data_IF_364217906343
#
_entry.id   IF_364217906343
#
_cell.length_a   1.000
_cell.length_b   1.000
_cell.length_c   1.000
_cell.angle_alpha   90.00
_cell.angle_beta   90.00
_cell.angle_gamma   90.00
#
_symmetry.space_group_name_H-M   'P 1'
#
loop_
_entity.id
_entity.type
_entity.pdbx_description
1 polymer ?
#
# COMPACT_ATOMS: atom_id res chain seq x y z
N UNK A 1 15.80 -20.62 8.21
CA UNK A 1 14.47 -20.58 8.40
C UNK A 1 13.65 -19.35 7.78
N UNK A 2 13.55 -18.85 6.55
CA UNK A 2 12.51 -17.57 6.32
C UNK A 2 11.33 -17.50 7.09
N UNK A 3 11.54 -17.00 7.57
CA UNK A 3 9.91 -16.70 8.61
C UNK A 3 8.80 -15.69 7.31
N UNK A 4 8.71 -16.61 6.58
CA UNK A 4 7.81 -16.22 5.54
C UNK A 4 6.30 -15.55 5.71
N UNK A 5 6.44 -14.13 5.76
CA UNK A 5 4.89 -13.42 5.79
C UNK A 5 4.15 -13.56 4.00
N UNK A 6 4.14 -14.58 3.96
CA UNK A 6 3.63 -15.12 2.41
C UNK A 6 1.82 -14.76 2.76
N UNK A 7 1.13 -15.45 1.11
CA UNK A 7 0.13 -15.71 0.97
C UNK A 7 -0.44 -17.11 2.16
N UNK A 8 0.34 -17.64 2.09
CA UNK A 8 -0.25 -19.25 2.33
C UNK A 8 -0.69 -19.24 4.06
N UNK A 9 1.01 -17.96 4.89
CA UNK A 9 0.71 -17.52 6.13
C UNK A 9 -0.47 -16.76 6.28
N UNK A 10 -0.59 -16.09 5.47
CA UNK A 10 -1.53 -14.71 5.45
C UNK A 10 -3.06 -15.34 5.80
N UNK A 11 -3.72 -16.28 4.88
CA UNK A 11 -4.79 -16.80 4.50
C UNK A 11 -4.89 -17.78 5.60
N UNK A 12 -4.03 -18.93 6.12
CA UNK A 12 -4.01 -19.88 7.45
C UNK A 12 -3.96 -18.99 8.63
N UNK A 13 -3.68 -17.87 8.83
CA UNK A 13 -3.45 -16.94 10.12
C UNK A 13 -4.17 -15.46 10.70
N UNK A 14 -5.05 -15.46 9.35
CA UNK A 14 -5.67 -14.41 9.42
C UNK A 14 -4.46 -13.15 9.36
N UNK A 15 -3.54 -13.52 9.20
CA UNK A 15 -2.46 -11.95 9.11
C UNK A 15 -1.91 -12.19 10.34
N UNK A 16 -1.88 -12.62 11.29
CA UNK A 16 -1.23 -12.97 12.79
C UNK A 16 0.61 -13.18 12.49
N UNK A 17 1.09 -12.12 13.53
CA UNK A 17 2.23 -12.16 13.45
C UNK A 17 2.94 -13.39 14.67
N UNK A 18 3.72 -14.03 14.50
CA UNK A 18 4.07 -14.97 15.82
C UNK A 18 5.46 -13.98 16.59
N UNK A 19 5.98 -14.75 17.17
CA UNK A 19 7.08 -13.84 18.24
C UNK A 19 8.13 -13.96 17.47
N UNK A 20 8.36 -14.81 16.62
CA UNK A 20 9.51 -15.06 15.62
C UNK A 20 9.36 -13.90 14.57
N UNK A 21 8.31 -14.05 13.74
CA UNK A 21 7.90 -13.03 12.82
C UNK A 21 8.04 -11.47 13.57
N UNK A 22 7.73 -11.02 14.43
CA UNK A 22 8.22 -10.21 15.62
C UNK A 22 9.64 -9.53 15.20
N UNK A 23 10.06 -10.38 15.50
CA UNK A 23 11.93 -10.40 15.31
C UNK A 23 12.29 -10.14 14.63
N UNK A 24 12.00 -10.59 13.08
CA UNK A 24 12.30 -10.76 11.76
C UNK A 24 11.98 -9.09 11.29
N UNK A 25 10.45 -8.43 11.91
CA UNK A 25 10.17 -7.26 11.54
C UNK A 25 10.83 -6.38 12.37
N UNK A 26 11.51 -6.25 13.37
CA UNK A 26 12.31 -5.30 14.55
C UNK A 26 13.69 -5.26 13.20
N UNK A 27 14.68 -6.52 13.01
CA UNK A 27 15.74 -6.21 11.93
C UNK A 27 14.94 -5.44 10.79
N UNK A 28 14.10 -5.84 9.75
CA UNK A 28 13.48 -5.06 8.88
C UNK A 28 13.36 -3.27 8.90
N UNK A 29 12.65 -3.25 10.31
CA UNK A 29 12.61 -1.68 10.83
C UNK A 29 13.46 -1.09 11.06
N UNK A 30 14.73 -1.71 11.84
CA UNK A 30 16.19 -1.17 12.14
C UNK A 30 16.53 -0.98 10.82
N UNK A 31 16.49 -1.95 9.69
CA UNK A 31 17.40 -1.51 8.66
C UNK A 31 16.79 0.27 7.86
N UNK A 32 15.68 -0.04 7.79
CA UNK A 32 15.07 1.48 6.85
C UNK A 32 14.66 2.55 7.47
N UNK A 33 15.20 2.35 9.04
CA UNK A 33 15.43 3.52 9.52
C UNK A 33 15.95 4.77 8.58
N UNK A 34 17.74 4.09 8.59
CA UNK A 34 18.36 5.41 8.02
C UNK A 34 18.27 6.12 6.75
N UNK A 35 17.31 5.08 5.81
CA UNK A 35 16.43 5.48 4.50
C UNK A 35 15.70 6.90 4.91
N UNK A 36 14.63 6.27 5.69
CA UNK A 36 13.13 7.00 6.44
C UNK A 36 13.45 8.10 6.66
N UNK A 37 14.93 8.38 7.20
CA UNK A 37 15.24 9.95 8.01
C UNK A 37 16.02 10.73 6.86
N UNK A 38 17.13 10.25 6.09
CA UNK A 38 17.58 10.64 5.12
C UNK A 38 16.41 11.06 4.53
N UNK A 39 15.54 10.32 3.59
CA UNK A 39 14.56 11.17 2.69
C UNK A 39 13.51 11.89 3.33
N UNK A 40 13.09 12.50 4.77
CA UNK A 40 12.11 13.15 5.05
C UNK A 40 12.79 14.23 5.12
N UNK A 41 14.24 14.32 5.59
CA UNK A 41 15.42 15.46 5.55
C UNK A 41 15.34 16.45 4.61
N UNK A 42 15.77 15.47 3.08
CA UNK A 42 15.93 15.75 2.00
C UNK A 42 14.64 16.77 1.17
N UNK A 43 13.37 15.70 2.17
CA UNK A 43 12.04 16.30 1.16
C UNK A 43 11.90 17.52 1.84
N UNK A 44 12.32 17.89 3.38
CA UNK A 44 12.20 18.93 4.21
C UNK A 44 12.57 20.26 3.66
N UNK A 45 14.32 19.72 3.34
CA UNK A 45 15.29 20.48 2.55
C UNK A 45 14.78 21.35 0.99
N UNK A 46 14.04 20.49 0.52
CA UNK A 46 13.66 20.76 -0.85
C UNK A 46 14.52 20.04 -2.22
N UNK A 47 15.62 19.24 -1.66
CA UNK A 47 16.47 18.39 -2.15
C UNK A 47 15.24 17.12 -2.86
N UNK A 48 14.85 17.24 -3.87
CA UNK A 48 14.03 16.63 -4.27
C UNK A 48 14.34 15.65 -6.09
N UNK A 49 13.71 14.83 -6.46
CA UNK A 49 13.92 13.85 -7.65
C UNK A 49 13.69 14.29 -9.10
N UNK A 50 13.51 13.20 -10.14
CA UNK A 50 12.76 13.72 -11.09
C UNK A 50 12.25 12.96 -11.63
N UNK A 51 11.55 11.82 -10.02
CA UNK A 51 10.64 10.25 -10.69
C UNK A 51 10.09 10.99 -10.69
N UNK A 52 9.11 10.63 -11.76
CA UNK A 52 7.16 11.08 -12.45
C UNK A 52 7.06 10.19 -13.81
N UNK A 53 5.79 10.26 -13.39
CA UNK A 53 5.40 9.57 -14.94
C UNK A 53 4.08 10.10 -15.67
N UNK A 54 4.01 10.28 -16.78
CA UNK A 54 3.15 11.16 -17.79
C UNK A 54 1.89 10.91 -17.29
N UNK A 55 1.42 12.04 -16.78
CA UNK A 55 -0.46 11.87 -16.41
C UNK A 55 -1.11 12.10 -18.04
N UNK A 56 -1.92 10.78 -18.45
CA UNK A 56 -2.43 10.40 -19.71
C UNK A 56 -1.81 9.61 -20.70
N UNK A 57 -0.54 9.32 -20.21
CA UNK A 57 0.44 8.64 -20.74
C UNK A 57 0.59 7.29 -19.71
N UNK A 58 0.19 7.41 -18.50
CA UNK A 58 0.01 6.21 -17.67
C UNK A 58 -0.91 5.37 -18.66
N UNK A 59 -0.65 3.80 -18.83
CA UNK A 59 -1.72 3.32 -19.37
C UNK A 59 -2.38 2.58 -17.56
N UNK A 60 -3.37 3.67 -17.40
CA UNK A 60 -4.03 2.90 -16.50
C UNK A 60 -4.89 1.58 -17.83
N UNK A 61 -5.07 0.30 -17.39
CA UNK A 61 -4.74 -0.76 -18.13
C UNK A 61 -6.63 -0.36 -18.48
N UNK A 62 -6.85 -0.52 -19.42
CA UNK A 62 -8.33 -0.71 -20.42
C UNK A 62 -9.11 -2.00 -20.12
N UNK A 63 -8.32 -2.61 -19.80
CA UNK A 63 -8.96 -4.42 -19.51
C UNK A 63 -10.52 -4.41 -18.83
N UNK A 64 -11.40 -4.97 -18.96
CA UNK A 64 -12.05 -5.39 -18.42
C UNK A 64 -12.34 -5.42 -16.71
N UNK A 65 -10.95 -6.80 -16.51
CA UNK A 65 -11.05 -6.65 -14.90
C UNK A 65 -10.25 -4.69 -14.08
N UNK A 66 -9.90 -4.36 -15.23
CA UNK A 66 -9.39 -2.76 -14.39
C UNK A 66 -10.53 -2.20 -14.48
N UNK A 67 -11.32 -2.06 -15.09
CA UNK A 67 -12.33 -1.00 -15.30
C UNK A 67 -13.69 -1.57 -14.10
N UNK A 68 -13.50 -2.73 -14.17
CA UNK A 68 -14.70 -3.69 -12.70
C UNK A 68 -13.86 -3.28 -11.35
N UNK A 69 -12.53 -3.64 -11.16
CA UNK A 69 -11.70 -3.25 -10.31
C UNK A 69 -12.13 -1.68 -9.92
N UNK A 70 -11.92 -0.65 -10.70
CA UNK A 70 -12.65 0.69 -10.64
C UNK A 70 -13.91 0.71 -10.20
N UNK A 71 -14.91 0.07 -10.18
CA UNK A 71 -16.17 0.08 -10.52
C UNK A 71 -16.91 -0.18 -9.05
N UNK A 72 -15.79 -1.78 -8.33
CA UNK A 72 -15.70 -2.31 -7.15
C UNK A 72 -15.28 -0.96 -5.96
N UNK A 73 -13.74 -1.00 -6.37
CA UNK A 73 -13.08 0.54 -5.69
C UNK A 73 -14.60 1.65 -5.14
N UNK A 74 -14.75 2.08 -6.04
CA UNK A 74 -15.89 3.20 -6.09
C UNK A 74 -17.19 2.80 -5.18
N UNK A 75 -17.80 1.66 -4.88
CA UNK A 75 -18.88 0.99 -5.03
C UNK A 75 -18.84 0.58 -2.82
N UNK A 76 -17.50 0.48 -2.43
CA UNK A 76 -16.73 -0.24 -2.07
C UNK A 76 -15.84 0.32 -0.30
N UNK A 77 -15.44 1.36 -1.10
CA UNK A 77 -15.16 2.42 -0.04
C UNK A 77 -14.93 3.83 -0.22
N UNK A 78 -14.82 4.09 0.80
CA UNK A 78 -14.86 6.06 0.81
C UNK A 78 -14.52 7.03 -0.09
N UNK A 79 -14.70 8.12 -0.58
CA UNK A 79 -13.76 8.81 -1.49
C UNK A 79 -12.34 8.82 -1.01
N UNK A 80 -11.94 9.33 0.42
CA UNK A 80 -10.58 9.81 0.59
C UNK A 80 -9.52 8.06 0.44
N UNK A 81 -10.24 7.24 0.35
CA UNK A 81 -9.40 5.31 0.20
C UNK A 81 -9.46 5.30 -1.31
N UNK A 82 -10.33 5.77 -1.99
CA UNK A 82 -10.65 5.75 -3.18
C UNK A 82 -9.27 6.56 -4.11
N UNK A 83 -9.16 8.37 -4.05
CA UNK A 83 -8.14 8.95 -4.03
C UNK A 83 -6.93 8.03 -3.61
N UNK A 84 -6.80 7.79 -2.29
CA UNK A 84 -5.39 7.26 -1.57
C UNK A 84 -5.00 6.03 -2.74
N UNK A 85 -6.02 5.29 -3.47
CA UNK A 85 -6.01 4.11 -3.87
C UNK A 85 -4.96 4.17 -5.46
N UNK A 86 -5.67 5.56 -5.97
CA UNK A 86 -5.11 6.02 -7.44
C UNK A 86 -3.65 6.59 -6.45
N UNK A 87 -3.77 7.24 -5.73
CA UNK A 87 -2.17 8.00 -5.41
C UNK A 87 -1.03 7.00 -5.39
N UNK A 88 -1.81 5.65 -4.57
CA UNK A 88 -1.07 4.31 -4.31
C UNK A 88 0.02 3.58 -5.75
N UNK A 89 -1.20 3.60 -6.52
CA UNK A 89 -0.91 3.53 -7.96
C UNK A 89 -0.13 4.06 -9.23
N UNK A 90 -0.27 5.45 -8.60
CA UNK A 90 0.79 6.95 -9.28
C UNK A 90 1.72 6.55 -9.29
N UNK A 91 1.92 6.66 -7.53
CA UNK A 91 3.09 6.85 -6.80
C UNK A 91 3.96 5.69 -7.07
N UNK A 92 3.23 4.27 -7.14
CA UNK A 92 4.29 2.65 -7.55
C UNK A 92 4.66 2.87 -8.78
N UNK A 93 3.96 3.99 -9.50
CA UNK A 93 4.36 3.88 -11.35
C UNK A 93 5.87 4.60 -11.25
N UNK A 94 5.31 5.81 -10.60
CA UNK A 94 6.50 6.42 -10.61
C UNK A 94 8.27 6.08 -10.12
N UNK A 95 7.94 5.36 -8.75
CA UNK A 95 8.81 4.74 -8.28
C UNK A 95 9.61 3.35 -8.80
N UNK A 96 8.79 2.88 -9.57
CA UNK A 96 9.02 1.52 -10.36
C UNK A 96 9.83 2.49 -11.58
N UNK A 97 9.59 3.27 -12.70
CA UNK A 97 9.85 3.88 -13.62
C UNK A 97 10.72 4.05 -13.11
N UNK A 98 11.08 4.75 -11.85
CA UNK A 98 12.84 5.49 -11.52
C UNK A 98 13.77 4.54 -11.51
N UNK A 99 12.98 3.22 -10.70
CA UNK A 99 14.29 2.12 -10.77
C UNK A 99 14.47 1.20 -11.59
N UNK A 100 13.78 1.61 -13.07
CA UNK A 100 14.00 0.94 -13.96
C UNK A 100 13.36 -0.96 -14.14
N UNK A 101 12.33 -0.72 -13.16
CA UNK A 101 11.57 -1.93 -12.66
C UNK A 101 10.27 -2.21 -13.59
N UNK A 102 10.25 -3.13 -14.31
CA UNK A 102 8.74 -3.65 -15.04
C UNK A 102 7.71 -4.70 -14.01
N UNK A 103 6.25 -4.33 -14.05
CA UNK A 103 5.79 -4.60 -13.79
C UNK A 103 4.48 -5.37 -14.65
N UNK A 104 3.82 -5.97 -13.77
CA UNK A 104 2.24 -6.33 -14.49
C UNK A 104 1.06 -5.36 -13.84
N UNK A 105 1.46 -4.47 -15.31
CA UNK A 105 0.19 -3.50 -14.54
C UNK A 105 -0.96 -3.61 -14.71
N UNK A 106 -2.22 -4.41 -15.41
CA UNK A 106 -3.05 -4.72 -14.78
C UNK A 106 -3.13 -5.28 -13.23
N UNK A 107 -2.29 -6.55 -13.13
CA UNK A 107 -2.38 -6.44 -11.69
C UNK A 107 -1.92 -5.68 -10.33
N UNK A 108 -0.79 -5.14 -10.39
CA UNK A 108 -1.03 -3.71 -9.63
C UNK A 108 -1.73 -2.34 -9.74
N UNK A 109 -2.57 -2.39 -10.85
CA UNK A 109 -3.56 -1.91 -10.80
C UNK A 109 -4.75 -1.90 -10.42
N UNK A 110 -4.82 -3.27 -10.35
CA UNK A 110 -6.35 -3.98 -10.06
C UNK A 110 -5.89 -4.26 -7.77
N UNK A 111 -4.70 -4.77 -7.68
CA UNK A 111 -4.41 -4.89 -6.37
C UNK A 111 -3.96 -3.29 -5.93
N UNK A 112 -3.97 -2.14 -6.24
CA UNK A 112 -3.63 -0.66 -5.65
C UNK A 112 -5.44 -0.48 -5.19
N UNK A 113 -6.21 -0.67 -6.37
CA UNK A 113 -7.57 -0.27 -6.34
C UNK A 113 -8.22 -1.04 -5.34
N UNK A 114 -7.57 -2.01 -5.03
CA UNK A 114 -8.77 -2.78 -4.03
C UNK A 114 -7.77 -3.25 -2.40
N UNK A 115 -6.74 -2.83 -2.93
CA UNK A 115 -5.76 -3.19 -1.22
C UNK A 115 -6.49 -2.64 -0.20
N UNK A 116 -7.27 -1.65 0.00
CA UNK A 116 -7.80 -1.28 1.04
C UNK A 116 -9.52 -1.74 1.14
N UNK A 117 -10.36 -2.49 0.35
CA UNK A 117 -11.25 -2.50 0.32
C UNK A 117 -11.59 -3.08 1.78
N UNK A 118 -11.03 -3.69 2.99
CA UNK A 118 -11.38 -3.94 4.36
C UNK A 118 -11.19 -3.12 5.63
N UNK A 119 -9.87 -2.15 4.89
CA UNK A 119 -9.53 -1.55 6.02
C UNK A 119 -10.59 -0.83 7.09
N UNK A 120 -11.67 0.01 6.57
CA UNK A 120 -12.39 0.86 7.58
C UNK A 120 -13.65 -0.27 8.18
N UNK A 121 -13.61 -1.53 7.94
CA UNK A 121 -14.19 -2.38 8.40
C UNK A 121 -13.79 -3.19 9.16
N UNK A 122 -13.29 -3.52 9.78
CA UNK A 122 -11.92 -4.14 11.00
C UNK A 122 -12.79 -5.74 10.83
N UNK A 123 -12.06 -6.13 11.26
CA UNK A 123 -12.65 -7.89 11.10
C UNK A 123 -12.21 -8.41 12.20
N UNK A 124 -12.37 -8.94 13.74
CA UNK A 124 -12.00 -9.67 14.75
C UNK A 124 -11.42 -10.62 14.71
N UNK A 125 -9.78 -10.30 15.02
CA UNK A 125 -9.14 -11.51 14.63
C UNK A 125 -8.00 -11.86 13.36
N UNK A 126 -8.76 -10.83 12.49
CA UNK A 126 -8.17 -10.64 10.98
C UNK A 126 -7.80 -9.99 10.65
N UNK A 127 -6.67 -9.64 9.82
CA UNK A 127 -5.34 -8.81 9.35
C UNK A 127 -6.63 -7.93 8.09
N UNK A 128 -7.11 -6.57 8.00
CA UNK A 128 -7.58 -5.95 7.09
C UNK A 128 -7.59 -6.20 5.93
N UNK A 129 -5.62 -5.90 5.83
CA UNK A 129 -5.12 -6.26 4.12
C UNK A 129 -5.32 -8.18 3.54
N UNK A 130 -5.68 -9.07 4.82
CA UNK A 130 -5.53 -10.43 4.83
C UNK A 130 -7.41 -10.87 4.21
N UNK A 131 -7.81 -10.28 5.27
CA UNK A 131 -9.35 -10.25 4.61
C UNK A 131 -9.65 -9.53 3.42
N UNK A 132 -9.21 -8.25 2.95
CA UNK A 132 -9.14 -7.72 1.45
C UNK A 132 -8.56 -8.24 0.63
N UNK A 133 -7.38 -8.55 0.53
CA UNK A 133 -6.94 -9.71 -0.39
C UNK A 133 -7.62 -11.26 -0.47
N UNK A 134 -7.72 -11.94 0.46
CA UNK A 134 -9.39 -13.10 0.19
C UNK A 134 -10.68 -12.15 -0.58
N UNK A 135 -11.35 -10.79 -0.49
CA UNK A 135 -12.26 -10.59 -0.95
C UNK A 135 -11.80 -10.23 -2.74
N UNK A 136 -10.70 -9.30 -2.18
CA UNK A 136 -10.47 -8.94 -4.06
C UNK A 136 -10.20 -10.42 -5.27
N UNK A 137 -9.52 -11.38 -4.18
CA UNK A 137 -9.36 -12.46 -5.32
C UNK A 137 -10.66 -13.43 -5.70
N UNK A 138 -11.84 -13.28 -4.49
CA UNK A 138 -12.59 -13.77 -5.18
C UNK A 138 -13.59 -12.60 -5.85
N UNK A 139 -13.19 -11.35 -5.83
CA UNK A 139 -13.78 -10.29 -6.66
C UNK A 139 -13.01 -10.42 -8.53
N UNK A 140 -11.60 -10.65 -8.24
CA UNK A 140 -11.16 -11.25 -9.86
C UNK A 140 -11.46 -12.62 -10.09
N UNK A 141 -11.79 -13.33 -9.55
CA UNK A 141 -12.39 -14.77 -9.86
C UNK A 141 -14.11 -14.30 -10.80
N UNK A 142 -14.58 -13.59 -9.71
CA UNK A 142 -15.94 -13.71 -10.40
C UNK A 142 -16.09 -12.75 -11.53
N UNK A 143 -14.86 -12.30 -11.82
CA UNK A 143 -14.89 -11.38 -13.58
C UNK A 143 -14.33 -12.61 -14.21
N UNK A 144 -14.43 -13.78 -13.60
CA UNK A 144 -13.06 -14.84 -14.59
C UNK A 144 -12.48 -15.12 -15.02
N UNK A 145 -11.31 -14.54 -14.23
CA UNK A 145 -10.16 -14.65 -14.38
C UNK A 145 -9.33 -15.90 -13.83
N UNK A 146 -8.49 -16.56 -14.04
CA UNK A 146 -7.78 -17.83 -13.40
C UNK A 146 -7.56 -17.59 -12.04
N UNK A 147 -7.56 -18.79 -11.23
CA UNK A 147 -7.44 -18.85 -9.94
C UNK A 147 -5.81 -18.21 -9.50
N UNK A 148 -4.81 -18.36 -9.95
CA UNK A 148 -3.66 -18.24 -10.28
C UNK A 148 -3.01 -16.73 -10.17
N UNK A 149 -3.73 -15.94 -11.17
CA UNK A 149 -3.80 -14.46 -11.39
C UNK A 149 -5.03 -13.93 -9.73
N UNK A 150 -5.69 -14.50 -9.63
CA UNK A 150 -6.63 -13.88 -8.62
C UNK A 150 -6.14 -13.89 -7.13
N UNK A 151 -5.36 -15.54 -6.78
CA UNK A 151 -4.54 -15.30 -5.71
C UNK A 151 -3.44 -14.29 -5.89
N UNK A 152 -3.02 -13.97 -7.13
CA UNK A 152 -1.27 -13.12 -7.00
C UNK A 152 -1.76 -11.79 -6.93
N UNK A 153 -2.97 -11.03 -7.11
CA UNK A 153 -3.69 -10.14 -6.50
C UNK A 153 -4.25 -10.26 -4.82
N UNK A 154 -4.36 -10.84 -4.47
CA UNK A 154 -5.23 -10.90 -3.37
C UNK A 154 -3.90 -11.21 -2.30
N UNK A 155 -2.80 -12.09 -2.65
CA UNK A 155 -1.21 -11.92 -2.48
C UNK A 155 -0.51 -10.70 -2.50
N UNK A 156 -0.63 -9.80 -3.22
CA UNK A 156 -0.02 -8.46 -3.29
C UNK A 156 -0.54 -7.77 -2.45
N UNK A 157 -1.98 -7.83 -1.92
CA UNK A 157 -3.15 -6.94 -0.92
C UNK A 157 -2.47 -7.53 0.31
N UNK A 158 -2.45 -8.89 0.60
CA UNK A 158 -1.98 -9.55 1.76
C UNK A 158 -0.60 -8.59 2.47
N UNK A 159 0.22 -8.40 1.41
CA UNK A 159 1.63 -8.26 1.37
C UNK A 159 1.60 -7.09 1.79
N UNK A 160 0.73 -5.80 1.29
CA UNK A 160 1.33 -4.33 0.85
C UNK A 160 1.64 -3.47 2.62
N UNK A 161 1.14 -3.97 3.70
CA UNK A 161 1.66 -3.40 4.79
C UNK A 161 3.05 -3.98 5.01
N UNK A 162 3.52 -5.26 4.92
CA UNK A 162 4.71 -6.11 5.41
C UNK A 162 5.81 -4.96 5.58
N UNK A 163 6.31 -4.75 6.39
CA UNK A 163 7.14 -4.01 6.62
C UNK A 163 8.26 -4.89 5.84
N UNK A 164 9.36 -3.90 5.06
CA UNK A 164 10.05 -4.16 4.04
C UNK A 164 9.47 -4.87 2.35
N UNK A 165 8.21 -4.74 2.48
CA UNK A 165 7.20 -5.48 0.76
C UNK A 165 8.12 -4.77 0.13
N UNK A 166 8.25 -3.22 0.47
CA UNK A 166 8.40 -2.28 -0.42
C UNK A 166 10.17 -1.95 -1.23
N UNK A 167 10.96 -2.82 -0.45
CA UNK A 167 12.53 -3.04 -1.04
C UNK A 167 12.62 -3.92 -2.05
N UNK A 168 11.17 -4.63 -2.75
CA UNK A 168 11.17 -5.12 -4.31
C UNK A 168 10.08 -4.76 -4.85
N UNK A 169 10.13 -3.96 -5.88
CA UNK A 169 8.99 -3.14 -6.51
C UNK A 169 8.71 -3.99 -7.74
N UNK A 170 9.32 -5.26 -8.33
CA UNK A 170 9.26 -6.20 -9.40
C UNK A 170 8.07 -7.27 -9.00
N UNK A 171 8.15 -6.71 -7.51
CA UNK A 171 6.64 -8.11 -6.42
C UNK A 171 5.43 -6.83 -6.52
N UNK A 172 4.44 -7.40 -7.05
CA UNK A 172 3.04 -6.89 -6.81
C UNK A 172 3.05 -6.12 -5.29
N UNK A 173 3.19 -6.91 -4.37
CA UNK A 173 3.01 -6.74 -2.84
C UNK A 173 3.72 -5.42 -2.76
N UNK A 174 5.00 -5.46 -2.85
CA UNK A 174 6.02 -4.76 -2.86
C UNK A 174 5.89 -3.35 -3.78
N UNK A 175 5.28 -3.41 -4.92
CA UNK A 175 5.11 -2.29 -5.70
C UNK A 175 3.87 -1.51 -4.56
N UNK A 176 2.60 -2.30 -4.18
CA UNK A 176 1.24 -1.43 -3.49
C UNK A 176 2.27 -0.90 -2.42
N UNK A 177 3.03 -1.55 -1.62
CA UNK A 177 3.76 -0.99 -0.36
C UNK A 177 4.46 0.30 -0.67
N UNK A 178 4.99 -0.06 -1.93
CA UNK A 178 6.16 1.28 -1.94
C UNK A 178 4.99 2.52 -2.23
N UNK A 179 4.05 2.22 -3.61
CA UNK A 179 3.13 3.80 -3.24
C UNK A 179 2.19 4.03 -2.41
N UNK A 180 1.49 2.90 -1.55
CA UNK A 180 0.93 3.55 -0.45
C UNK A 180 1.86 4.36 1.14
N UNK A 181 3.12 3.07 1.01
CA UNK A 181 3.79 3.94 1.94
C UNK A 181 4.19 5.48 1.34
N UNK A 182 4.67 5.65 -0.04
CA UNK A 182 4.99 7.39 -0.36
C UNK A 182 3.44 8.16 0.00
N UNK A 183 2.10 7.84 -0.18
CA UNK A 183 1.29 8.77 0.18
C UNK A 183 0.86 8.66 1.49
N UNK A 184 1.07 7.57 2.83
CA UNK A 184 0.80 8.02 3.86
C UNK A 184 1.68 8.71 4.73
N UNK A 185 3.25 8.33 4.40
CA UNK A 185 4.04 8.66 5.42
C UNK A 185 5.29 9.92 4.81
N UNK A 186 5.31 9.68 3.53
CA UNK A 186 6.13 10.46 2.56
C UNK A 186 7.19 9.54 1.79
N UNK A 187 7.32 8.04 2.21
CA UNK A 187 8.36 7.57 2.07
C UNK A 187 8.82 8.06 0.32
N UNK A 188 10.03 7.79 0.36
CA UNK A 188 10.91 8.18 -1.11
C UNK A 188 10.23 9.46 -1.91
N UNK A 189 9.85 10.23 -1.20
CA UNK A 189 9.04 11.46 -1.53
C UNK A 189 10.29 12.13 -2.23
N UNK A 190 11.67 12.44 -1.83
CA UNK A 190 12.61 12.44 -1.84
C UNK A 190 13.24 12.63 -3.30
N UNK A 191 12.67 11.30 -3.83
CA UNK A 191 13.15 10.67 -5.26
C UNK A 191 12.31 11.47 -6.60
N UNK A 192 11.24 11.81 -6.11
CA UNK A 192 9.90 12.39 -6.99
C UNK A 192 9.94 14.08 -6.98
N UNK A 193 9.75 14.40 -8.34
CA UNK A 193 9.67 15.44 -8.80
C UNK A 193 8.80 16.47 -8.18
N UNK A 194 8.71 17.50 -7.86
CA UNK A 194 7.53 17.99 -6.83
C UNK A 194 6.30 18.42 -7.95
N UNK A 195 6.92 19.45 -9.06
CA UNK A 195 5.39 19.78 -9.61
C UNK A 195 4.74 18.55 -10.05
N UNK A 196 5.32 17.43 -10.21
CA UNK A 196 4.16 16.29 -10.86
C UNK A 196 3.72 15.43 -9.26
N UNK A 197 4.13 15.46 -8.03
CA UNK A 197 3.22 15.39 -6.82
C UNK A 197 2.39 16.10 -6.58
N UNK A 198 2.56 17.69 -6.93
CA UNK A 198 1.35 18.78 -6.64
C UNK A 198 0.55 18.50 -7.60
N UNK A 199 0.58 17.80 -9.19
CA UNK A 199 -0.60 17.78 -10.02
C UNK A 199 -1.44 16.50 -9.67
N UNK A 200 -0.39 15.47 -9.04
CA UNK A 200 -1.33 14.20 -8.99
C UNK A 200 -1.99 14.08 -7.41
N UNK A 201 -1.88 15.47 -6.64
CA UNK A 201 -2.37 15.37 -5.43
C UNK A 201 -3.78 16.13 -5.89
N UNK A 202 -3.43 17.39 -7.11
CA UNK A 202 -4.70 18.32 -7.14
C UNK A 202 -5.72 17.08 -8.13
N UNK A 203 -5.12 16.63 -9.23
CA UNK A 203 -6.00 15.00 -9.46
C UNK A 203 -6.99 14.33 -8.45
N UNK A 204 -6.10 13.93 -7.62
CA UNK A 204 -6.44 13.03 -6.47
C UNK A 204 -6.52 13.54 -5.52
N UNK A 205 -7.34 14.32 -4.61
CA UNK A 205 -7.29 15.07 -3.68
C UNK A 205 -7.03 14.02 -2.58
N UNK A 206 -6.25 14.40 -1.51
CA UNK A 206 -6.58 13.63 -0.31
C UNK A 206 -7.57 13.69 0.47
N UNK A 207 -8.55 14.81 0.71
CA UNK A 207 -9.80 14.88 1.54
C UNK A 207 -9.70 14.02 2.80
N UNK A 208 -8.87 14.83 3.70
CA UNK A 208 -8.21 14.98 5.33
C UNK A 208 -8.09 13.06 5.33
N UNK A 209 -7.23 12.77 4.51
CA UNK A 209 -7.02 11.59 4.45
C UNK A 209 -5.63 11.17 5.73
N UNK A 210 -5.23 11.95 6.17
CA UNK A 210 -4.53 11.35 7.37
C UNK A 210 -5.70 11.36 8.45
N UNK A 211 -6.77 12.18 8.56
CA UNK A 211 -7.60 11.65 9.74
C UNK A 211 -8.11 10.45 9.86
N UNK A 212 -8.99 10.49 8.76
CA UNK A 212 -9.28 8.99 8.31
C UNK A 212 -8.36 7.70 8.45
N UNK A 213 -7.15 8.03 7.94
CA UNK A 213 -6.24 6.87 7.99
C UNK A 213 -5.90 6.17 9.44
N UNK A 214 -5.49 7.74 9.89
CA UNK A 214 -5.45 7.43 12.05
C UNK A 214 -7.11 6.38 12.57
N UNK A 215 -7.69 7.13 12.10
CA UNK A 215 -9.18 6.45 12.68
C UNK A 215 -9.47 4.98 12.45
N UNK A 216 -9.15 4.78 11.43
CA UNK A 216 -9.14 2.78 10.29
C UNK A 216 -8.29 2.40 11.12
N UNK A 217 -6.99 3.00 10.98
CA UNK A 217 -5.83 1.93 11.79
C UNK A 217 -5.49 1.89 13.19
N UNK A 218 -6.35 2.94 13.69
CA UNK A 218 -6.50 2.65 15.49
C UNK A 218 -7.68 1.46 15.50
N UNK A 219 -8.91 1.24 14.84
CA UNK A 219 -10.00 0.27 14.89
C UNK A 219 -9.09 -0.94 14.45
N UNK A 220 -8.44 -1.11 13.23
CA UNK A 220 -7.88 -2.33 13.04
C UNK A 220 -7.03 -2.71 14.01
N UNK A 221 -6.29 -1.69 14.90
CA UNK A 221 -5.28 -2.27 15.40
C UNK A 221 -5.75 -3.05 16.87
N UNK A 222 -6.84 -2.46 17.21
CA UNK A 222 -7.85 -3.07 18.06
C UNK A 222 -8.59 -4.41 17.90
N UNK A 223 -9.12 -4.55 16.73
CA UNK A 223 -9.88 -5.75 16.30
C UNK A 223 -8.87 -6.71 15.89
N UNK A 224 -7.47 -6.37 15.63
CA UNK A 224 -6.13 -7.19 15.46
C UNK A 224 -5.14 -6.84 16.25
N UNK A 225 -5.41 -7.51 17.81
CA UNK A 225 -3.84 -7.47 19.00
C UNK A 225 -2.85 -7.41 18.41
N UNK A 226 -3.01 -8.72 17.74
CA UNK A 226 -1.92 -9.22 16.83
C UNK A 226 -1.44 -9.60 16.14
N UNK A 227 -1.69 -8.33 15.13
CA UNK A 227 -1.46 -8.51 13.62
C UNK A 227 -0.71 -7.41 13.53
N UNK A 228 -0.36 -7.09 12.06
CA UNK A 228 1.14 -6.12 11.63
C UNK A 228 0.26 -4.94 12.33
N UNK A 229 -1.00 -3.81 11.69
CA UNK A 229 -1.03 -3.08 11.96
C UNK A 229 -1.01 -2.54 14.14
N UNK A 230 -1.60 -3.81 14.73
CA UNK A 230 -1.22 -3.41 16.19
C UNK A 230 0.70 -3.44 16.40
N UNK A 231 1.36 -4.18 15.71
CA UNK A 231 2.80 -4.02 15.99
C UNK A 231 3.51 -3.05 15.34
N UNK A 232 2.86 -2.35 14.13
CA UNK A 232 3.48 -1.10 13.41
C UNK A 232 2.73 0.25 14.24
N UNK A 233 1.91 -0.08 15.11
CA UNK A 233 1.60 0.96 16.34
C UNK A 233 2.16 1.19 16.98
N UNK A 234 2.32 0.03 17.66
CA UNK A 234 3.35 0.12 19.19
C UNK A 234 4.53 0.46 18.91
N UNK A 235 5.70 -0.23 17.63
CA UNK A 235 7.13 -0.19 17.74
C UNK A 235 7.74 0.15 16.38
N UNK A 236 6.66 0.82 15.30
CA UNK A 236 6.94 1.62 13.90
C UNK A 236 6.20 3.23 13.84
N UNK A 237 5.82 3.99 15.39
CA UNK A 237 5.97 5.14 15.48
C UNK A 237 4.58 5.14 14.04
N UNK A 238 4.00 4.29 14.06
CA UNK A 238 3.17 4.54 12.72
C UNK A 238 2.05 6.06 12.90
N UNK A 239 1.41 6.30 13.74
CA UNK A 239 0.72 7.31 14.10
C UNK A 239 1.55 8.69 14.00
N UNK A 240 2.84 8.80 14.49
CA UNK A 240 3.62 9.80 14.42
C UNK A 240 3.87 10.26 13.21
N UNK A 241 4.38 8.92 12.02
CA UNK A 241 4.33 9.08 11.07
C UNK A 241 3.41 9.81 9.89
N UNK A 242 2.66 8.82 10.10
CA UNK A 242 1.57 9.95 9.46
C UNK A 242 1.10 11.44 9.60
N UNK A 243 1.45 11.86 10.57
CA UNK A 243 1.22 13.13 11.01
C UNK A 243 2.34 14.12 10.70
N UNK A 244 3.57 13.55 10.73
CA UNK A 244 4.53 14.41 10.21
C UNK A 244 5.02 13.81 8.58
N UNK A 245 3.57 13.08 7.83
CA UNK A 245 4.13 12.81 6.45
C UNK A 245 3.62 14.27 5.73
N UNK A 246 4.69 14.78 4.34
CA UNK A 246 5.11 16.17 4.03
C UNK A 246 3.76 16.62 2.98
N UNK A 247 2.92 16.08 3.20
CA UNK A 247 1.33 16.58 2.67
C UNK A 247 0.03 17.42 3.26
N UNK A 248 -0.06 18.20 2.40
CA UNK A 248 -1.40 18.85 2.27
C UNK A 248 -2.90 18.32 2.93
N UNK A 249 -3.85 18.21 3.38
CA UNK A 249 -4.99 17.39 3.16
C UNK A 249 -6.06 18.06 2.41
#
# INVERSE_FOLDING_TARGET
MTIDLDWQWATRTGGEVSTAQRRVLFGRLFRALPGMVGDAVKTRVGRRGQGRVEFGSIAVPDSALAFAAEQEARDSVTPHVLEHSYRTYFFGKALAALDGVQVDDELVYVASLLHDLQLEHPTPGRCFAVVGGERAARFVRDQGVGEDRAQAVGAAIAAHITLGASENLSDAGGFVSAGAGTDVFGLRLSDLEPAWVEELLRRHPRLEFKRHMLKAWAAEGAAVPKGRAAWLTRYAAFPLLVKAAPFTE
#
